data_IF_639673684789
#
_entry.id   IF_639673684789
#
_cell.length_a   1.000
_cell.length_b   1.000
_cell.length_c   1.000
_cell.angle_alpha   90.00
_cell.angle_beta   90.00
_cell.angle_gamma   90.00
#
_symmetry.space_group_name_H-M   'P 1'
#
loop_
_entity.id
_entity.type
_entity.pdbx_description
1 polymer ?
#
# COMPACT_ATOMS: atom_id res chain seq x y z
N UNK A 1 -1.25 22.51 21.18
CA UNK A 1 -1.73 23.34 20.10
C UNK A 1 -2.67 22.44 19.36
N UNK A 2 -3.67 23.12 18.89
CA UNK A 2 -4.69 22.14 18.15
C UNK A 2 -4.71 21.87 16.46
N UNK A 3 -5.02 21.34 16.33
CA UNK A 3 -5.41 20.99 15.04
C UNK A 3 -6.48 22.10 14.43
N UNK A 4 -5.86 22.54 12.91
CA UNK A 4 -6.53 23.41 12.48
C UNK A 4 -7.47 23.57 11.31
N UNK A 5 -6.54 22.03 10.30
CA UNK A 5 -7.10 21.63 9.48
C UNK A 5 -7.08 20.42 9.28
N UNK A 6 -8.11 19.46 9.31
CA UNK A 6 -8.14 17.64 8.98
C UNK A 6 -8.40 17.69 7.49
N UNK A 7 -7.64 16.64 7.03
CA UNK A 7 -7.56 15.67 5.63
C UNK A 7 -8.19 14.18 5.94
N UNK A 8 -8.95 13.80 5.42
CA UNK A 8 -9.88 13.15 5.70
C UNK A 8 -9.40 12.01 4.24
N UNK A 9 -8.72 12.39 3.09
CA UNK A 9 -8.75 11.99 1.83
C UNK A 9 -7.26 10.55 2.42
N UNK A 10 -7.90 9.46 1.19
CA UNK A 10 -6.56 8.75 1.29
C UNK A 10 -5.62 8.51 0.71
N UNK A 11 -4.48 7.87 1.19
CA UNK A 11 -2.85 7.79 0.03
C UNK A 11 -3.36 7.41 -1.06
N UNK A 12 -2.87 8.60 -1.71
CA UNK A 12 -2.53 8.67 -3.31
C UNK A 12 -3.59 9.28 -4.30
N UNK A 13 -4.58 10.26 -3.18
CA UNK A 13 -4.77 11.41 -3.62
C UNK A 13 -4.79 12.55 -3.70
N UNK A 14 -3.52 12.53 -3.48
CA UNK A 14 -2.61 14.17 -3.67
C UNK A 14 -2.70 14.49 -2.65
N UNK A 15 -2.18 13.94 -1.64
CA UNK A 15 -1.89 14.07 -0.19
C UNK A 15 -0.69 15.01 -0.31
N UNK A 16 0.51 14.43 -0.75
CA UNK A 16 1.79 14.60 -0.52
C UNK A 16 1.80 16.25 -1.17
N UNK A 17 0.90 16.88 -2.41
CA UNK A 17 0.92 18.35 -2.75
C UNK A 17 0.12 19.24 -1.90
N UNK A 18 -0.82 18.34 -1.01
CA UNK A 18 -1.99 19.01 0.23
C UNK A 18 -1.08 19.46 1.01
N UNK A 19 -0.12 18.70 1.39
CA UNK A 19 0.52 18.85 2.62
C UNK A 19 1.60 19.96 2.17
N UNK A 20 1.94 20.42 1.42
CA UNK A 20 2.77 21.32 0.99
C UNK A 20 2.14 22.99 0.73
N UNK A 21 1.22 22.56 -0.46
CA UNK A 21 -0.36 23.94 -0.23
C UNK A 21 -0.42 24.17 1.48
N UNK A 22 -0.82 23.42 2.28
CA UNK A 22 -1.49 23.80 3.84
C UNK A 22 0.10 24.46 4.19
N UNK A 23 0.92 23.70 3.78
CA UNK A 23 2.30 24.72 4.50
C UNK A 23 2.44 25.82 4.04
N UNK A 24 2.22 26.58 2.57
CA UNK A 24 2.35 27.62 2.23
C UNK A 24 1.28 28.45 2.99
N UNK A 25 0.45 27.71 2.58
CA UNK A 25 -0.82 28.60 3.12
C UNK A 25 -0.70 28.57 4.85
N UNK A 26 0.53 28.66 5.86
CA UNK A 26 0.23 29.05 6.87
C UNK A 26 -0.25 27.91 8.09
N UNK A 27 -0.55 26.58 7.30
CA UNK A 27 -1.81 25.32 8.32
C UNK A 27 -0.39 24.28 8.30
N UNK A 28 0.56 24.71 8.44
CA UNK A 28 2.14 24.01 8.64
C UNK A 28 2.89 24.14 9.56
N UNK A 29 3.25 23.50 10.24
CA UNK A 29 4.00 21.64 10.19
C UNK A 29 2.66 21.06 9.31
N UNK A 30 2.21 19.88 8.63
CA UNK A 30 0.98 19.48 8.29
C UNK A 30 1.75 17.79 8.78
N UNK A 31 0.82 16.93 9.82
CA UNK A 31 1.34 15.72 9.68
C UNK A 31 1.12 14.95 8.57
N UNK A 32 1.51 13.84 7.59
CA UNK A 32 1.95 13.08 7.11
C UNK A 32 2.81 11.80 7.20
N UNK A 33 2.38 10.58 6.40
CA UNK A 33 2.87 9.22 6.75
C UNK A 33 4.55 9.74 5.91
N UNK A 34 4.72 10.76 5.53
CA UNK A 34 6.30 10.93 5.23
C UNK A 34 7.36 11.33 6.58
N UNK A 35 6.33 12.26 7.65
CA UNK A 35 6.52 12.67 8.41
C UNK A 35 6.65 11.82 9.43
N UNK A 36 5.59 10.92 9.34
CA UNK A 36 6.13 9.64 10.49
C UNK A 36 7.08 8.83 10.09
N UNK A 37 7.35 8.49 9.04
CA UNK A 37 8.53 7.34 8.55
C UNK A 37 9.75 8.07 8.86
N UNK A 38 9.49 9.93 9.28
CA UNK A 38 11.01 10.05 9.08
C UNK A 38 11.53 10.00 10.60
N UNK A 39 10.22 10.29 11.54
CA UNK A 39 10.31 10.64 12.53
C UNK A 39 9.92 9.31 13.97
N UNK A 40 11.11 8.76 14.45
CA UNK A 40 11.16 7.78 15.59
C UNK A 40 9.69 7.94 16.39
N UNK A 41 9.67 8.94 17.25
CA UNK A 41 9.04 8.74 18.21
C UNK A 41 7.53 8.90 17.59
N UNK A 42 7.72 9.42 16.22
CA UNK A 42 6.17 9.40 15.97
C UNK A 42 5.51 7.95 15.12
N UNK A 43 6.84 7.14 14.46
CA UNK A 43 6.81 5.27 14.64
C UNK A 43 6.06 4.50 16.36
N UNK A 44 6.48 5.37 16.97
CA UNK A 44 6.87 4.60 18.40
C UNK A 44 5.31 5.04 19.13
N UNK A 45 4.76 6.38 18.85
CA UNK A 45 3.23 6.56 19.11
C UNK A 45 2.30 5.56 18.25
N UNK A 46 2.22 6.08 16.94
CA UNK A 46 1.35 5.77 15.88
C UNK A 46 1.48 3.63 16.09
N UNK A 47 2.43 3.08 16.66
CA UNK A 47 2.62 1.95 16.51
C UNK A 47 1.81 1.16 18.22
N UNK A 48 1.98 2.34 19.18
CA UNK A 48 1.28 2.16 20.11
C UNK A 48 0.14 2.01 19.85
N UNK A 49 -0.92 2.98 19.28
CA UNK A 49 -2.31 3.53 19.10
C UNK A 49 -2.41 1.60 17.93
N UNK A 50 -1.86 1.58 17.25
CA UNK A 50 -2.10 0.33 16.62
C UNK A 50 -2.04 -0.87 17.35
N UNK A 51 -1.57 -1.08 18.58
CA UNK A 51 -1.60 -2.00 18.92
C UNK A 51 -3.03 -2.50 20.11
N UNK A 52 -3.31 -1.55 19.99
CA UNK A 52 -4.91 -0.99 21.03
C UNK A 52 -4.69 -0.33 21.94
N UNK A 53 -3.46 0.79 21.82
CA UNK A 53 -3.63 1.74 23.00
C UNK A 53 -4.37 2.68 23.22
N UNK A 54 -4.71 3.78 24.16
CA UNK A 54 -5.70 4.71 24.18
C UNK A 54 -4.97 5.89 23.18
N UNK A 55 -5.95 6.19 22.41
CA UNK A 55 -5.39 7.91 21.34
C UNK A 55 -4.93 9.17 22.45
N UNK A 56 -3.35 8.97 22.91
CA UNK A 56 -3.18 10.75 22.89
C UNK A 56 -2.98 11.52 21.77
N UNK A 57 -4.26 12.20 21.36
CA UNK A 57 -3.78 13.50 19.90
C UNK A 57 -3.55 14.27 20.47
N UNK A 58 -3.42 14.69 21.37
CA UNK A 58 -2.41 16.46 21.63
C UNK A 58 -0.77 15.57 21.71
N UNK A 59 0.03 14.23 21.99
CA UNK A 59 0.68 13.89 21.99
C UNK A 59 1.45 13.57 20.45
N UNK A 60 0.27 12.96 19.68
CA UNK A 60 0.23 12.65 18.45
C UNK A 60 0.40 13.68 17.51
N UNK A 61 -0.23 14.90 17.87
CA UNK A 61 -0.35 16.08 17.37
C UNK A 61 0.57 17.16 17.64
N UNK A 62 1.50 17.07 18.54
CA UNK A 62 2.25 18.20 19.40
C UNK A 62 3.16 19.10 17.85
N UNK A 63 3.02 20.22 18.07
CA UNK A 63 3.61 20.78 16.95
C UNK A 63 3.22 21.16 15.18
N UNK A 64 1.97 20.10 15.03
CA UNK A 64 1.50 20.01 13.94
C UNK A 64 0.33 20.89 13.94
N UNK A 65 -0.09 21.75 12.92
CA UNK A 65 -1.42 22.85 12.63
C UNK A 65 -2.35 22.22 12.08
N UNK A 66 -1.71 21.15 11.11
CA UNK A 66 -2.75 20.08 10.04
C UNK A 66 -2.19 18.61 9.89
N UNK A 67 -3.14 17.78 9.81
CA UNK A 67 -3.16 15.92 9.12
C UNK A 67 -3.75 16.02 7.92
N UNK A 68 -3.02 15.13 7.05
CA UNK A 68 -3.04 14.56 5.39
C UNK A 68 -3.03 13.22 5.34
N UNK A 69 -3.06 12.60 4.71
CA UNK A 69 -2.64 10.81 5.03
C UNK A 69 -3.01 10.28 6.09
N UNK A 70 -2.44 9.08 5.72
CA UNK A 70 -2.26 7.69 6.58
C UNK A 70 -1.09 8.35 8.03
N UNK A 71 -1.49 7.93 9.13
CA UNK A 71 -2.24 7.34 9.42
C UNK A 71 -3.34 8.23 9.98
N UNK A 72 -3.37 9.57 9.79
CA UNK A 72 -4.30 10.51 10.72
C UNK A 72 -5.68 10.16 9.98
N UNK A 73 -5.92 9.97 8.51
CA UNK A 73 -7.04 10.53 7.94
C UNK A 73 -7.96 9.10 8.29
N UNK A 74 -7.19 8.04 8.98
CA UNK A 74 -8.23 6.74 9.19
C UNK A 74 -8.78 7.26 10.35
N UNK A 75 -8.29 8.08 11.38
CA UNK A 75 -9.14 8.38 12.60
C UNK A 75 -9.75 9.61 12.43
N UNK A 76 -10.22 10.19 11.03
CA UNK A 76 -11.06 11.29 10.87
C UNK A 76 -11.94 12.08 11.67
N UNK A 77 -13.42 10.99 12.18
CA UNK A 77 -14.10 10.73 12.74
C UNK A 77 -13.93 10.81 14.35
N UNK A 78 -12.85 10.45 14.77
CA UNK A 78 -12.66 11.24 16.47
C UNK A 78 -12.17 12.39 15.99
N UNK A 79 -11.08 12.63 15.36
CA UNK A 79 -10.41 13.38 15.27
C UNK A 79 -11.41 15.18 15.20
N UNK A 80 -12.22 15.21 14.03
CA UNK A 80 -13.22 16.18 14.58
C UNK A 80 -14.14 16.25 15.82
N UNK A 81 -13.90 14.96 16.53
CA UNK A 81 -15.27 15.05 17.30
C UNK A 81 -13.94 16.00 18.61
N UNK A 82 -12.64 15.48 18.30
CA UNK A 82 -12.00 16.56 19.63
C UNK A 82 -11.48 17.74 19.23
N UNK A 83 -11.32 17.95 17.96
CA UNK A 83 -11.07 19.29 17.34
C UNK A 83 -12.00 20.10 16.56
N UNK A 84 -13.29 20.46 17.27
CA UNK A 84 -14.33 20.23 16.31
C UNK A 84 -14.18 22.25 15.40
N UNK A 85 -13.30 22.61 15.97
CA UNK A 85 -13.07 24.44 15.14
C UNK A 85 -12.40 23.73 13.91
N UNK A 86 -11.45 22.41 13.76
CA UNK A 86 -10.87 22.34 12.59
C UNK A 86 -11.72 21.98 11.42
N UNK A 87 -10.69 22.87 10.07
CA UNK A 87 -11.62 22.84 9.34
C UNK A 87 -11.33 21.22 8.18
N UNK A 88 -12.59 20.60 7.52
CA UNK A 88 -12.07 19.33 7.27
C UNK A 88 -12.34 19.46 5.39
N UNK A 89 -11.06 18.46 5.41
CA UNK A 89 -10.56 18.73 3.94
C UNK A 89 -10.69 17.56 3.40
N UNK A 90 -11.36 17.31 2.69
CA UNK A 90 -11.28 15.87 1.44
C UNK A 90 -10.44 16.02 0.29
N UNK A 91 -9.72 15.42 0.29
CA UNK A 91 -8.66 14.97 -1.11
C UNK A 91 -9.84 13.64 -2.11
N UNK A 92 -10.03 13.87 -3.26
CA UNK A 92 -10.82 12.65 -4.04
C UNK A 92 -10.28 13.02 -5.35
N UNK A 93 -10.51 11.53 -6.07
CA UNK A 93 -9.92 11.25 -7.42
C UNK A 93 -11.25 9.86 -7.98
N UNK A 94 -11.24 9.42 -8.74
CA UNK A 94 -12.09 8.28 -9.43
C UNK A 94 -11.53 7.11 -8.69
N UNK A 95 -12.64 5.94 -7.82
CA UNK A 95 -12.04 4.79 -7.56
C UNK A 95 -10.95 3.97 -8.84
N UNK A 96 -10.87 4.66 -10.05
CA UNK A 96 -10.34 3.74 -10.87
C UNK A 96 -8.63 4.90 -11.25
N UNK A 97 -9.08 5.68 -11.42
CA UNK A 97 -8.07 6.44 -11.81
C UNK A 97 -6.68 6.03 -10.04
N UNK A 98 -7.65 5.99 -9.13
CA UNK A 98 -6.70 5.66 -7.68
C UNK A 98 -6.50 4.86 -7.35
N UNK A 99 -7.12 3.28 -8.01
CA UNK A 99 -6.46 1.94 -8.29
C UNK A 99 -5.02 2.21 -8.77
N UNK A 100 -5.45 2.66 -9.89
CA UNK A 100 -4.47 2.56 -10.81
C UNK A 100 -3.00 2.98 -10.30
N UNK A 101 -2.78 4.38 -9.50
CA UNK A 101 -1.99 5.20 -8.51
C UNK A 101 -2.01 4.46 -7.72
N UNK A 102 -2.40 3.58 -7.08
CA UNK A 102 -2.40 2.70 -6.14
C UNK A 102 -1.25 1.07 -6.48
N UNK A 103 -1.42 0.85 -7.28
CA UNK A 103 -0.87 -0.46 -7.94
C UNK A 103 0.35 -0.28 -8.52
N UNK A 104 0.35 0.35 -9.20
CA UNK A 104 1.95 1.18 -9.48
C UNK A 104 3.22 1.09 -8.96
N UNK A 105 2.98 1.30 -7.86
CA UNK A 105 4.58 0.50 -7.31
C UNK A 105 4.41 -0.48 -7.24
N UNK A 106 3.27 -1.23 -6.81
CA UNK A 106 3.67 -2.90 -6.46
C UNK A 106 3.88 -3.76 -8.03
N UNK A 107 3.33 -3.08 -9.07
CA UNK A 107 3.43 -4.10 -10.45
C UNK A 107 4.77 -3.72 -10.87
N UNK A 108 5.56 -2.40 -10.45
CA UNK A 108 7.23 -2.38 -10.91
C UNK A 108 7.84 -3.34 -10.16
N UNK A 109 7.40 -3.98 -8.98
CA UNK A 109 8.58 -5.22 -8.47
C UNK A 109 8.43 -6.48 -9.09
N UNK A 110 7.12 -6.95 -9.86
CA UNK A 110 7.00 -8.31 -10.27
C UNK A 110 7.48 -8.53 -11.55
N UNK A 111 7.61 -7.20 -12.49
CA UNK A 111 8.46 -7.67 -13.76
C UNK A 111 9.72 -7.43 -13.83
N UNK A 112 10.32 -7.08 -12.86
CA UNK A 112 12.13 -7.05 -13.05
C UNK A 112 12.70 -8.43 -12.73
N UNK A 113 11.90 -9.50 -12.89
CA UNK A 113 12.54 -10.88 -12.50
C UNK A 113 12.36 -11.89 -13.53
N UNK A 114 12.24 -11.25 -14.68
CA UNK A 114 11.90 -12.07 -16.15
C UNK A 114 12.73 -11.02 -17.13
N UNK A 115 14.06 -11.16 -16.80
CA UNK A 115 14.92 -10.94 -18.08
C UNK A 115 16.44 -11.68 -17.45
N UNK A 116 16.28 -12.47 -18.12
CA UNK A 116 17.94 -13.80 -18.32
C UNK A 116 18.20 -14.56 -17.67
N UNK A 117 17.31 -15.72 -17.84
CA UNK A 117 17.93 -17.08 -17.74
C UNK A 117 19.01 -17.63 -19.53
N UNK A 118 20.16 -16.39 -19.40
CA UNK A 118 21.08 -17.28 -20.24
C UNK A 118 21.50 -18.73 -20.03
N UNK A 119 20.93 -19.89 -19.99
CA UNK A 119 21.27 -21.32 -20.72
C UNK A 119 21.90 -21.45 -22.15
N UNK A 120 23.37 -21.01 -21.96
CA UNK A 120 23.96 -21.47 -23.25
C UNK A 120 25.33 -22.39 -21.62
N UNK A 121 25.48 -23.18 -21.89
CA UNK A 121 26.19 -24.36 -21.14
C UNK A 121 25.47 -25.62 -21.27
N UNK A 122 26.38 -26.51 -22.53
CA UNK A 122 27.24 -27.74 -22.47
C UNK A 122 26.59 -28.89 -21.92
N UNK A 123 25.74 -29.40 -22.82
CA UNK A 123 26.28 -31.08 -23.24
C UNK A 123 26.47 -31.70 -24.57
N UNK A 124 27.95 -31.73 -25.25
CA UNK A 124 27.97 -32.13 -26.40
C UNK A 124 27.49 -33.92 -26.87
N UNK A 125 27.07 -33.52 -28.61
CA UNK A 125 27.04 -35.20 -28.77
C UNK A 125 28.09 -36.14 -28.89
N UNK A 126 27.31 -37.51 -28.83
CA UNK A 126 28.59 -38.58 -29.19
C UNK A 126 27.73 -39.96 -28.67
N UNK A 127 27.36 -40.67 -29.76
CA UNK A 127 26.96 -42.16 -30.37
C UNK A 127 26.08 -42.91 -29.42
N UNK A 128 25.44 -43.71 -30.02
CA UNK A 128 24.80 -44.67 -31.56
C UNK A 128 24.64 -45.76 -31.67
N UNK A 129 23.14 -45.96 -32.80
CA UNK A 129 22.95 -46.94 -33.19
C UNK A 129 22.11 -47.72 -31.81
N UNK A 130 20.95 -48.23 -32.65
CA UNK A 130 20.11 -49.10 -32.25
C UNK A 130 19.01 -49.31 -31.61
N UNK A 131 18.27 -50.22 -32.69
CA UNK A 131 16.88 -50.73 -33.22
C UNK A 131 16.02 -50.84 -32.00
N UNK A 132 14.62 -50.63 -31.88
CA UNK A 132 13.34 -51.50 -32.04
C UNK A 132 12.51 -51.46 -30.19
N UNK A 133 11.21 -50.96 -30.83
CA UNK A 133 10.83 -51.12 -30.54
C UNK A 133 9.54 -51.66 -28.93
N UNK A 134 9.17 -51.26 -28.32
CA UNK A 134 8.23 -52.15 -27.45
C UNK A 134 7.06 -51.41 -26.90
N UNK A 135 5.65 -51.82 -27.25
CA UNK A 135 4.60 -51.50 -26.27
C UNK A 135 3.87 -50.12 -25.42
N UNK A 136 3.13 -49.52 -25.51
CA UNK A 136 1.99 -49.65 -25.51
C UNK A 136 0.81 -50.29 -24.28
N UNK A 137 0.22 -48.66 -24.15
CA UNK A 137 -1.22 -48.70 -23.36
C UNK A 137 -1.08 -49.06 -21.91
N UNK A 138 -1.59 -48.46 -20.92
CA UNK A 138 -2.02 -48.18 -19.93
C UNK A 138 -3.27 -47.06 -19.47
N UNK A 139 -4.46 -47.51 -19.95
CA UNK A 139 -5.78 -46.83 -18.74
C UNK A 139 -6.33 -45.38 -18.82
N UNK A 140 -6.53 -44.64 -19.39
CA UNK A 140 -7.77 -44.13 -19.35
C UNK A 140 -8.60 -45.06 -18.34
N UNK A 141 -8.98 -44.08 -17.35
CA UNK A 141 -10.52 -43.79 -16.66
C UNK A 141 -10.36 -42.97 -15.29
N UNK A 142 -11.02 -42.26 -15.42
CA UNK A 142 -12.28 -41.94 -14.46
C UNK A 142 -11.73 -40.32 -14.44
N UNK A 143 -13.24 -39.53 -15.06
CA UNK A 143 -14.13 -38.07 -14.99
C UNK A 143 -14.49 -38.42 -14.36
N UNK A 144 -14.69 -37.35 -13.28
CA UNK A 144 -16.20 -36.76 -12.64
C UNK A 144 -15.95 -35.19 -12.14
N UNK A 145 -17.01 -34.37 -12.88
CA UNK A 145 -16.58 -33.43 -12.25
C UNK A 145 -17.48 -33.11 -11.13
N UNK A 146 -17.46 -32.24 -10.19
CA UNK A 146 -18.17 -31.62 -9.24
C UNK A 146 -18.26 -30.41 -9.41
N UNK A 147 -19.39 -30.11 -10.39
CA UNK A 147 -20.16 -28.90 -10.31
C UNK A 147 -20.39 -28.34 -8.78
N UNK A 148 -20.06 -26.94 -8.26
CA UNK A 148 -21.14 -25.89 -7.32
C UNK A 148 -22.12 -25.38 -8.14
N UNK A 149 -23.29 -24.71 -7.18
CA UNK A 149 -23.15 -24.71 -6.53
C UNK A 149 -24.81 -24.50 -5.90
N UNK A 150 -25.58 -24.63 -4.73
CA UNK A 150 -26.75 -23.68 -4.22
C UNK A 150 -26.27 -22.97 -2.85
#
# INVERSE_FOLDING_TARGET
MSLMVIGTGFGRTGTDSMREALTMLGFGPCHHMSEVMAHAEQKRLWRALARGGAPDWAQLFAGYKSCVDWPSAFYWRELIEVYPQARVILTWRSPESWWESFEKPFCRRSSAALTRSRWASRSSPTKSSGDAHRIARARSRSMRPMSRPC
#
